data_IF_155242826665
#
_entry.id   IF_155242826665
#
_cell.length_a   1.000
_cell.length_b   1.000
_cell.length_c   1.000
_cell.angle_alpha   90.00
_cell.angle_beta   90.00
_cell.angle_gamma   90.00
#
_symmetry.space_group_name_H-M   'P 1'
#
loop_
_entity.id
_entity.type
_entity.pdbx_description
1 polymer ?
#
# COMPACT_ATOMS: atom_id res chain seq x y z
N UNK A 1 2.25 -31.89 -55.82
CA UNK A 1 1.01 -31.32 -55.25
C UNK A 1 0.62 -31.34 -53.17
N UNK A 2 1.21 -32.76 -52.95
CA UNK A 2 1.11 -33.09 -51.80
C UNK A 2 1.99 -32.74 -50.28
N UNK A 3 3.34 -32.27 -50.79
CA UNK A 3 3.94 -31.48 -49.93
C UNK A 3 3.34 -30.13 -49.40
N UNK A 4 3.07 -29.31 -50.43
CA UNK A 4 2.80 -28.17 -49.92
C UNK A 4 1.37 -27.65 -49.14
N UNK A 5 0.90 -28.61 -49.07
CA UNK A 5 -0.89 -29.10 -48.58
C UNK A 5 -0.09 -29.71 -47.09
N UNK A 6 0.80 -30.49 -46.87
CA UNK A 6 1.15 -31.28 -46.16
C UNK A 6 2.05 -29.65 -44.91
N UNK A 7 2.69 -28.56 -45.66
CA UNK A 7 3.25 -28.03 -45.06
C UNK A 7 1.92 -26.91 -44.48
N UNK A 8 1.00 -26.39 -45.39
CA UNK A 8 -0.14 -25.47 -44.60
C UNK A 8 -0.94 -26.13 -43.63
N UNK A 9 -0.99 -27.80 -43.45
CA UNK A 9 -1.63 -28.12 -42.40
C UNK A 9 -0.98 -28.15 -41.33
N UNK A 10 0.51 -28.54 -41.11
CA UNK A 10 1.21 -28.45 -40.05
C UNK A 10 1.52 -27.18 -39.82
N UNK A 11 1.74 -25.99 -40.59
CA UNK A 11 1.82 -24.39 -39.77
C UNK A 11 0.35 -24.03 -38.99
N UNK A 12 -0.76 -24.72 -39.01
CA UNK A 12 -2.24 -24.13 -38.82
C UNK A 12 -2.56 -25.47 -37.44
N UNK A 13 -1.43 -26.45 -37.23
CA UNK A 13 -1.80 -27.34 -35.49
C UNK A 13 -0.32 -26.67 -34.85
N UNK A 14 0.29 -26.46 -35.40
CA UNK A 14 1.45 -25.25 -34.10
C UNK A 14 0.92 -23.92 -34.01
N UNK A 15 -0.03 -23.38 -34.82
CA UNK A 15 -0.65 -22.13 -34.13
C UNK A 15 -1.38 -22.16 -32.74
N UNK A 16 -0.24 -22.60 -31.83
CA UNK A 16 -0.98 -22.45 -30.56
C UNK A 16 -1.71 -21.17 -30.30
N UNK A 17 -3.03 -20.70 -29.75
CA UNK A 17 -3.42 -19.42 -29.22
C UNK A 17 -2.82 -19.22 -27.99
N UNK A 18 -2.30 -18.04 -28.20
CA UNK A 18 -1.48 -17.25 -27.50
C UNK A 18 -2.75 -16.73 -26.39
N UNK A 19 -2.57 -16.79 -25.48
CA UNK A 19 -4.35 -16.11 -24.60
C UNK A 19 -3.05 -15.39 -23.87
N UNK A 20 -3.19 -14.50 -24.73
CA UNK A 20 -3.31 -12.82 -24.17
C UNK A 20 -4.45 -12.75 -22.72
N UNK A 21 -3.86 -12.95 -21.53
CA UNK A 21 -4.95 -12.36 -20.97
C UNK A 21 -5.10 -11.21 -20.96
N UNK A 22 -6.14 -11.11 -21.64
CA UNK A 22 -6.72 -9.28 -21.56
C UNK A 22 -7.51 -9.35 -20.67
N UNK A 23 -6.73 -8.65 -19.42
CA UNK A 23 -7.73 -8.44 -18.37
C UNK A 23 -9.05 -8.13 -18.55
N UNK A 24 -10.27 -9.09 -18.71
CA UNK A 24 -11.24 -9.04 -19.14
C UNK A 24 -12.18 -7.79 -17.82
N UNK A 25 -11.74 -6.18 -17.70
CA UNK A 25 -12.57 -5.91 -16.21
C UNK A 25 -12.58 -4.67 -17.34
N UNK A 26 -14.10 -3.69 -17.22
CA UNK A 26 -14.19 -2.50 -17.05
C UNK A 26 -13.90 -1.63 -15.92
N UNK A 27 -13.03 -0.69 -16.64
CA UNK A 27 -12.37 0.31 -15.51
C UNK A 27 -13.48 0.98 -15.60
N UNK A 28 -13.33 2.22 -14.00
CA UNK A 28 -13.77 2.91 -13.84
C UNK A 28 -14.14 4.04 -14.75
N UNK A 29 -15.32 5.04 -15.27
CA UNK A 29 -15.31 5.91 -16.31
C UNK A 29 -14.29 7.08 -15.86
N UNK A 30 -14.64 7.61 -14.21
CA UNK A 30 -13.65 8.64 -13.93
C UNK A 30 -13.62 8.39 -12.17
N UNK A 31 -12.79 9.60 -11.52
CA UNK A 31 -12.31 8.84 -10.55
C UNK A 31 -13.29 8.94 -9.32
N UNK A 32 -14.43 9.73 -9.56
CA UNK A 32 -15.26 9.33 -9.06
C UNK A 32 -15.84 8.27 -8.57
N UNK A 33 -16.36 7.67 -10.09
CA UNK A 33 -16.83 5.94 -10.08
C UNK A 33 -15.68 5.22 -9.49
N UNK A 34 -14.47 5.40 -9.45
CA UNK A 34 -13.26 4.40 -8.85
C UNK A 34 -13.58 5.09 -7.22
N UNK A 35 -13.69 5.93 -6.78
CA UNK A 35 -14.20 6.32 -5.24
C UNK A 35 -14.71 5.59 -4.99
N UNK A 36 -16.12 5.60 -5.21
CA UNK A 36 -17.55 4.76 -5.06
C UNK A 36 -17.30 3.59 -4.80
N UNK A 37 -16.33 2.92 -5.63
CA UNK A 37 -16.41 1.37 -5.54
C UNK A 37 -15.20 1.19 -5.09
N UNK A 38 -14.27 2.10 -4.53
CA UNK A 38 -13.27 1.89 -3.61
C UNK A 38 -13.80 1.66 -2.35
N UNK A 39 -12.89 0.43 -1.61
CA UNK A 39 -12.86 1.28 0.02
C UNK A 39 -12.41 2.31 0.78
N UNK A 40 -11.51 2.82 -0.23
CA UNK A 40 -9.98 3.53 0.17
C UNK A 40 -9.35 3.84 -1.36
N UNK A 41 -9.07 5.54 -1.43
CA UNK A 41 -8.07 5.56 -2.62
C UNK A 41 -7.32 6.80 -1.64
N UNK A 42 -5.81 6.89 -2.56
CA UNK A 42 -4.59 7.30 -1.96
C UNK A 42 -4.17 7.79 -2.68
N UNK A 43 -3.08 8.81 -2.09
CA UNK A 43 -1.81 9.32 -3.17
C UNK A 43 -0.79 8.52 -2.50
N UNK A 44 0.44 8.62 -2.59
CA UNK A 44 1.62 7.92 -2.17
C UNK A 44 2.29 7.59 -2.80
N UNK A 45 3.96 7.34 -2.41
CA UNK A 45 5.04 7.20 -2.87
C UNK A 45 5.25 5.93 -2.44
N UNK A 46 5.54 4.58 -3.51
CA UNK A 46 6.11 3.19 -3.03
C UNK A 46 7.20 3.14 -2.75
N UNK A 47 7.22 2.73 -1.48
CA UNK A 47 8.65 2.48 -0.80
C UNK A 47 9.27 1.10 -1.15
N UNK A 48 8.30 0.58 -1.07
CA UNK A 48 8.77 -1.55 -1.55
C UNK A 48 7.62 -2.36 -1.94
N UNK A 49 8.17 -3.11 -2.87
CA UNK A 49 7.53 -4.04 -3.59
C UNK A 49 8.41 -5.41 -3.35
N UNK A 50 7.66 -6.66 -2.90
CA UNK A 50 8.11 -8.01 -2.69
C UNK A 50 7.28 -8.85 -3.01
N UNK A 51 7.21 -10.02 -3.64
CA UNK A 51 6.50 -11.15 -3.75
C UNK A 51 5.80 -11.54 -2.78
N UNK A 52 4.22 -12.25 -3.32
CA UNK A 52 3.85 -12.59 -1.79
C UNK A 52 3.17 -14.14 -2.84
N UNK A 53 4.22 -15.07 -2.46
CA UNK A 53 3.51 -16.29 -3.09
C UNK A 53 2.44 -17.28 -1.97
N UNK A 54 2.17 -16.63 -0.70
CA UNK A 54 1.31 -17.25 0.32
C UNK A 54 -0.36 -16.57 -0.79
N UNK A 55 -0.59 -15.23 -0.95
CA UNK A 55 -1.71 -15.20 -1.31
C UNK A 55 -1.52 -14.49 -3.18
N UNK A 56 -0.57 -15.30 -3.52
CA UNK A 56 -0.73 -14.99 -4.81
C UNK A 56 -0.09 -13.30 -5.62
N UNK A 57 0.74 -12.89 -6.35
CA UNK A 57 0.90 -11.79 -6.12
C UNK A 57 2.48 -10.94 -5.65
N UNK A 58 2.00 -9.83 -5.64
CA UNK A 58 2.98 -8.24 -5.49
C UNK A 58 2.25 -8.36 -4.32
N UNK A 59 2.90 -7.59 -3.14
CA UNK A 59 2.75 -6.92 -2.28
C UNK A 59 3.43 -6.01 -1.81
N UNK A 60 3.07 -4.39 -1.46
CA UNK A 60 3.71 -3.30 -1.66
C UNK A 60 3.19 -2.37 -0.45
N UNK A 61 4.54 -1.76 -0.02
CA UNK A 61 4.19 -0.68 0.99
C UNK A 61 4.59 0.64 0.34
N UNK A 62 3.13 1.83 1.19
CA UNK A 62 3.67 3.04 0.03
C UNK A 62 4.16 4.09 1.55
N UNK A 63 4.12 5.24 1.19
CA UNK A 63 4.12 6.36 2.46
C UNK A 63 3.31 6.98 1.57
N UNK A 64 2.08 6.98 2.38
CA UNK A 64 0.83 8.36 2.00
C UNK A 64 1.02 9.86 2.38
N UNK A 65 0.68 10.15 1.55
CA UNK A 65 0.52 11.64 1.70
C UNK A 65 -1.04 12.14 1.47
N UNK A 66 -1.80 11.89 0.97
CA UNK A 66 -3.71 12.08 1.00
C UNK A 66 -4.33 10.72 0.58
N UNK A 67 -5.28 11.03 1.78
CA UNK A 67 -6.56 10.17 1.25
C UNK A 67 -7.64 10.63 1.09
N UNK A 68 -8.40 9.59 0.55
CA UNK A 68 -9.71 9.96 -0.09
C UNK A 68 -10.91 8.75 0.45
N UNK A 69 -12.25 9.39 0.63
CA UNK A 69 -13.17 8.17 1.71
C UNK A 69 -13.20 7.92 3.39
N UNK A 70 -11.88 7.67 3.42
CA UNK A 70 -11.37 7.89 5.12
C UNK A 70 -9.60 7.74 5.25
N UNK A 71 -9.53 8.68 6.31
CA UNK A 71 -7.94 8.50 6.44
C UNK A 71 -7.68 7.26 6.45
N UNK A 72 -6.00 7.45 6.54
CA UNK A 72 -5.17 6.03 6.54
C UNK A 72 -4.35 6.05 6.92
N UNK A 73 -3.19 5.14 7.34
CA UNK A 73 -1.71 5.58 8.30
C UNK A 73 -0.90 6.08 7.13
N UNK A 74 -0.20 6.73 7.60
CA UNK A 74 1.20 6.95 6.79
C UNK A 74 1.80 6.24 6.28
N UNK A 75 2.08 4.90 6.82
CA UNK A 75 2.57 3.53 5.83
C UNK A 75 1.42 2.78 6.01
N UNK A 76 1.25 2.44 4.58
CA UNK A 76 0.28 1.29 3.75
C UNK A 76 0.53 0.63 3.31
N UNK A 77 -0.45 -0.54 3.50
CA UNK A 77 0.24 -2.12 2.88
C UNK A 77 -0.67 -2.36 2.13
N UNK A 78 -0.74 -2.86 0.86
CA UNK A 78 -1.50 -3.68 -0.03
C UNK A 78 -1.20 -4.90 -1.09
N UNK A 79 -1.77 -5.46 -0.97
CA UNK A 79 -1.43 -6.94 -2.28
C UNK A 79 -1.98 -6.46 -3.73
N UNK A 80 -1.60 -7.29 -4.51
CA UNK A 80 -2.32 -7.29 -6.18
C UNK A 80 -1.94 -9.00 -6.22
N UNK A 81 -2.70 -9.01 -6.88
CA UNK A 81 -2.47 -10.01 -8.06
C UNK A 81 -0.80 -10.00 -8.79
N UNK A 82 -0.41 -11.34 -9.69
CA UNK A 82 0.60 -11.45 -10.51
C UNK A 82 0.27 -10.06 -11.67
N UNK A 83 0.88 -9.90 -12.64
CA UNK A 83 0.64 -9.07 -13.57
C UNK A 83 0.11 -9.84 -14.58
N UNK A 84 0.36 -11.07 -14.79
CA UNK A 84 -0.16 -12.08 -15.66
C UNK A 84 -1.72 -12.22 -15.09
N UNK A 85 -1.70 -11.98 -14.02
CA UNK A 85 -3.14 -11.93 -13.52
C UNK A 85 -4.14 -10.71 -12.89
N UNK A 86 -4.27 -9.99 -13.85
CA UNK A 86 -4.39 -8.06 -13.62
C UNK A 86 -3.95 -7.88 -12.63
N UNK A 87 -2.95 -8.07 -12.09
CA UNK A 87 -2.38 -7.27 -11.34
C UNK A 87 -1.75 -6.06 -11.83
N UNK A 88 -1.88 -4.82 -10.74
CA UNK A 88 -1.08 -3.60 -11.40
C UNK A 88 -0.03 -3.69 -10.71
N UNK A 89 1.37 -2.94 -11.30
CA UNK A 89 2.51 -3.21 -11.14
C UNK A 89 3.07 -1.73 -10.40
N UNK A 90 3.68 -1.62 -9.52
CA UNK A 90 3.99 -0.13 -8.56
C UNK A 90 5.38 -0.01 -8.68
N UNK A 91 6.23 0.89 -9.39
CA UNK A 91 7.58 1.17 -9.10
C UNK A 91 7.98 1.39 -7.78
N UNK A 92 9.38 0.99 -6.77
CA UNK A 92 9.48 1.62 -5.69
C UNK A 92 10.32 2.79 -5.99
N UNK A 93 9.92 4.01 -5.29
CA UNK A 93 10.35 5.15 -5.64
C UNK A 93 9.63 6.36 -6.39
N UNK A 94 8.63 5.69 -7.33
CA UNK A 94 7.23 6.68 -7.81
C UNK A 94 6.25 6.34 -6.65
N UNK A 95 5.46 7.74 -7.37
CA UNK A 95 4.35 8.10 -6.71
C UNK A 95 3.04 8.15 -7.43
N UNK A 96 1.49 7.45 -7.11
CA UNK A 96 0.54 6.85 -7.65
C UNK A 96 -0.40 7.81 -6.79
N UNK A 97 -1.70 7.20 -7.61
CA UNK A 97 -2.89 7.54 -7.06
C UNK A 97 -3.35 6.13 -7.23
N UNK A 98 -3.78 5.73 -5.93
CA UNK A 98 -4.12 4.29 -5.87
C UNK A 98 -5.62 3.96 -5.34
N UNK A 99 -6.01 3.27 -5.71
CA UNK A 99 -7.56 3.21 -5.08
C UNK A 99 -7.66 1.67 -4.64
N UNK A 100 -7.88 1.17 -3.44
CA UNK A 100 -7.98 -0.20 -2.38
C UNK A 100 -9.43 -0.32 -2.50
N UNK A 101 -9.87 -2.28 -2.37
CA UNK A 101 -10.29 -2.35 -1.91
C UNK A 101 -10.33 -3.00 -0.38
N UNK A 102 -11.00 -3.33 0.44
CA UNK A 102 -10.93 -4.12 1.64
C UNK A 102 -11.81 -4.91 2.06
N UNK A 103 -11.65 -6.26 1.42
CA UNK A 103 -12.79 -7.42 1.65
C UNK A 103 -12.07 -7.88 3.17
N UNK A 104 -11.09 -8.79 2.96
CA UNK A 104 -10.22 -9.43 4.06
C UNK A 104 -9.10 -8.76 4.23
N UNK A 105 -8.42 -8.60 3.04
CA UNK A 105 -6.94 -7.86 2.79
C UNK A 105 -6.85 -6.81 2.11
N UNK A 106 -6.00 -5.38 2.44
CA UNK A 106 -6.21 -4.85 1.60
C UNK A 106 -5.85 -4.80 0.03
N UNK A 107 -6.36 -5.01 -0.76
CA UNK A 107 -6.31 -5.08 -2.05
C UNK A 107 -6.10 -3.77 -3.25
N UNK A 108 -5.67 -4.17 -4.81
CA UNK A 108 -5.86 -3.64 -5.82
C UNK A 108 -5.35 -4.62 -6.95
N UNK A 109 -5.63 -4.13 -7.92
CA UNK A 109 -5.26 -4.56 -9.53
C UNK A 109 -5.55 -3.65 -10.34
N UNK A 110 -5.36 -4.13 -11.97
CA UNK A 110 -5.01 -3.11 -13.35
C UNK A 110 -6.72 -2.38 -13.45
N UNK A 111 -7.95 -2.91 -13.47
CA UNK A 111 -9.00 -2.44 -13.78
C UNK A 111 -9.73 -0.99 -12.53
N UNK A 112 -9.33 -0.89 -11.77
CA UNK A 112 -9.43 -0.07 -10.61
C UNK A 112 -9.44 1.37 -10.84
N UNK A 113 -8.69 1.78 -11.62
CA UNK A 113 -8.39 2.98 -11.85
C UNK A 113 -7.47 3.69 -11.33
N UNK A 114 -6.58 2.60 -10.77
CA UNK A 114 -4.81 3.18 -10.49
C UNK A 114 -3.41 3.89 -11.52
N UNK A 115 -2.93 4.82 -11.48
CA UNK A 115 -2.23 5.26 -12.31
C UNK A 115 -0.73 5.86 -11.74
N UNK A 116 -0.16 6.26 -12.14
CA UNK A 116 1.07 6.85 -11.82
C UNK A 116 0.44 8.80 -11.48
N UNK A 117 1.22 9.20 -10.80
CA UNK A 117 0.81 10.23 -9.88
C UNK A 117 0.86 11.66 -11.01
N UNK A 118 1.88 11.58 -12.44
CA UNK A 118 1.87 12.61 -12.72
C UNK A 118 1.16 12.32 -13.97
N UNK A 119 0.50 11.32 -13.85
CA UNK A 119 -0.78 11.00 -14.82
C UNK A 119 -2.19 11.31 -14.44
N UNK A 120 -2.34 11.55 -12.71
CA UNK A 120 -3.40 11.38 -12.35
C UNK A 120 -4.11 13.18 -11.87
N UNK A 121 -3.56 14.28 -12.52
CA UNK A 121 -3.89 15.58 -12.60
C UNK A 121 -5.75 15.90 -12.96
N UNK A 122 -6.31 15.39 -13.54
CA UNK A 122 -8.02 14.93 -14.12
C UNK A 122 -8.57 14.49 -12.71
N UNK A 123 -7.65 13.13 -12.77
CA UNK A 123 -8.42 12.73 -11.30
C UNK A 123 -8.71 13.38 -10.04
N UNK A 124 -7.32 13.96 -9.35
CA UNK A 124 -7.16 14.85 -8.62
C UNK A 124 -7.51 15.62 -8.41
N UNK A 125 -8.36 16.73 -9.55
CA UNK A 125 -9.04 17.68 -9.74
C UNK A 125 -10.83 17.40 -9.54
N UNK A 126 -10.82 16.27 -9.98
CA UNK A 126 -12.53 15.35 -9.57
C UNK A 126 -12.32 14.82 -8.26
N UNK A 127 -11.49 14.76 -7.66
CA UNK A 127 -11.48 13.99 -6.24
C UNK A 127 -11.14 14.84 -5.10
N UNK A 128 -11.01 16.47 -5.56
CA UNK A 128 -10.72 17.28 -4.92
C UNK A 128 -10.36 17.17 -3.18
N UNK A 129 -10.20 18.26 -2.47
CA UNK A 129 -8.84 18.02 -1.32
C UNK A 129 -8.98 16.51 -0.67
N UNK A 130 -7.59 16.34 -0.64
CA UNK A 130 -7.57 14.80 0.09
C UNK A 130 -7.48 14.97 1.89
N UNK A 131 -7.60 13.91 2.43
CA UNK A 131 -7.49 13.94 4.16
C UNK A 131 -5.89 13.61 4.49
N UNK A 132 -5.54 14.11 5.44
CA UNK A 132 -4.40 14.19 6.00
C UNK A 132 -3.87 12.75 6.89
N UNK A 133 -2.91 11.43 6.34
CA UNK A 133 -2.88 10.52 7.21
C UNK A 133 -2.73 10.44 8.36
N UNK A 134 -2.95 9.71 8.99
CA UNK A 134 -2.62 9.36 10.60
C UNK A 134 -0.84 8.98 10.94
N UNK A 135 -0.37 9.22 11.43
CA UNK A 135 0.72 8.74 12.42
C UNK A 135 1.07 7.26 12.10
N UNK A 136 1.89 6.76 11.48
CA UNK A 136 1.99 4.98 11.68
C UNK A 136 2.40 4.64 13.11
N UNK A 137 1.33 3.59 14.17
CA UNK A 137 1.23 3.07 14.99
C UNK A 137 3.11 2.92 15.93
N UNK A 138 3.63 2.22 15.15
CA UNK A 138 5.18 2.57 15.39
C UNK A 138 5.74 3.11 16.88
N UNK A 139 5.52 4.44 16.52
CA UNK A 139 6.05 4.96 17.26
C UNK A 139 5.80 5.37 18.64
N UNK A 140 4.18 4.67 18.84
CA UNK A 140 3.88 4.22 20.10
C UNK A 140 4.81 3.49 21.03
N UNK A 141 5.41 2.36 21.22
CA UNK A 141 6.20 2.38 22.25
C UNK A 141 6.93 2.69 22.38
N UNK A 142 7.77 3.51 21.72
CA UNK A 142 9.02 4.06 21.97
C UNK A 142 8.51 5.65 23.34
N UNK A 143 7.59 6.13 23.06
CA UNK A 143 7.07 7.46 23.60
C UNK A 143 6.70 6.51 25.10
N UNK A 144 6.60 5.56 25.06
CA UNK A 144 5.70 4.58 26.79
C UNK A 144 7.43 3.96 27.39
N UNK A 145 8.47 3.55 26.69
CA UNK A 145 9.77 3.42 27.82
C UNK A 145 10.09 4.40 27.74
N UNK A 146 10.54 5.74 26.94
CA UNK A 146 10.76 7.18 27.47
C UNK A 146 9.64 8.01 28.98
N UNK A 147 8.59 7.67 28.89
CA UNK A 147 7.73 8.36 29.95
C UNK A 147 8.12 6.90 31.11
N UNK A 148 8.47 5.98 30.90
CA UNK A 148 8.85 5.09 32.28
C UNK A 148 9.87 4.79 32.54
N UNK A 149 11.14 5.14 31.57
CA UNK A 149 12.15 5.68 31.83
C UNK A 149 12.36 6.83 33.35
N UNK A 150 12.09 7.83 32.74
CA UNK A 150 11.50 9.24 33.05
C UNK A 150 10.90 8.66 34.94
N UNK A 151 10.46 8.62 34.74
CA UNK A 151 9.48 8.23 35.93
C UNK A 151 10.15 7.59 37.01
N UNK A 152 11.02 6.56 36.53
CA UNK A 152 11.79 5.82 37.32
C UNK A 152 13.17 6.83 37.56
N UNK A 153 13.44 7.38 36.77
CA UNK A 153 14.72 8.52 37.32
C UNK A 153 14.50 9.83 38.43
N UNK A 154 13.05 9.77 37.97
CA UNK A 154 12.24 10.75 39.08
C UNK A 154 12.36 10.29 40.48
N UNK A 155 11.76 8.94 40.58
CA UNK A 155 11.60 8.08 41.84
C UNK A 155 12.95 8.12 42.43
N UNK A 156 14.09 7.36 41.32
CA UNK A 156 15.41 7.25 42.04
C UNK A 156 16.19 8.59 42.81
N UNK A 157 15.93 9.55 42.13
CA UNK A 157 16.31 11.19 42.42
C UNK A 157 15.50 11.23 44.00
N UNK A 158 13.98 11.33 43.78
CA UNK A 158 13.90 11.32 45.54
C UNK A 158 13.88 10.51 46.59
N UNK A 159 14.20 9.12 46.33
CA UNK A 159 14.41 8.18 46.65
C UNK A 159 16.37 8.59 47.55
N UNK A 160 17.16 9.02 46.87
CA UNK A 160 18.27 9.28 47.03
C UNK A 160 18.24 11.08 47.81
N UNK A 161 17.09 11.82 47.64
CA UNK A 161 17.40 12.74 48.25
C UNK A 161 16.57 12.17 49.79
N UNK A 162 15.40 11.75 49.86
CA UNK A 162 14.81 11.67 51.21
C UNK A 162 16.05 10.38 52.26
N UNK A 163 17.25 9.12 51.62
CA UNK A 163 18.01 9.13 52.10
C UNK A 163 19.18 9.51 52.76
N UNK A 164 19.02 11.09 51.75
CA UNK A 164 20.65 11.57 51.94
C UNK A 164 19.84 12.50 53.41
N UNK A 165 18.84 13.02 53.38
CA UNK A 165 17.76 13.63 54.48
C UNK A 165 17.58 13.21 55.76
N UNK A 166 17.34 11.57 55.82
CA UNK A 166 17.36 10.80 56.73
C UNK A 166 18.80 10.46 57.39
N UNK A 167 19.86 10.32 56.27
CA UNK A 167 21.36 10.61 57.03
C UNK A 167 21.79 11.38 57.66
N UNK A 168 21.41 13.11 57.31
CA UNK A 168 21.69 14.17 57.86
C UNK A 168 20.82 14.67 59.40
N UNK A 169 19.90 14.01 59.45
CA UNK A 169 19.24 14.11 60.72
C UNK A 169 19.32 13.24 61.72
N UNK A 170 19.98 12.34 61.57
CA UNK A 170 20.81 11.01 62.45
C UNK A 170 21.93 10.97 63.12
N UNK A 171 22.48 12.70 62.78
CA UNK A 171 24.08 12.71 63.15
C UNK A 171 23.73 14.36 63.94
#
# INVERSE_FOLDING_TARGET
MSVRLLVMVLSLLIGRPLWGQSCACTAPENAVAALEQADLAFVGRCTFAESNWISGGMKYSFQVEQSWKKTTSTLYILSTPWEQDCGYTFEPGQSYLVFVRRKFTPKTFQCMGNRPLAEAGLELEALGPGLVPEPSALLMPLYWTLGALGVAILIFMVLVVLRQRRRRAGV
#
